data_IF_217330913335
#
_entry.id   IF_217330913335
#
_cell.length_a   1.000
_cell.length_b   1.000
_cell.length_c   1.000
_cell.angle_alpha   90.00
_cell.angle_beta   90.00
_cell.angle_gamma   90.00
#
_symmetry.space_group_name_H-M   'P 1'
#
loop_
_entity.id
_entity.type
_entity.pdbx_description
1 polymer ?
#
# COMPACT_ATOMS: atom_id res chain seq x y z
N UNK A 1 20.02 -8.14 6.68
CA UNK A 1 20.70 -6.58 7.07
C UNK A 1 19.51 -6.67 8.21
N UNK A 2 19.46 -5.75 8.63
CA UNK A 2 18.48 -5.45 9.77
C UNK A 2 18.12 -3.89 9.65
N UNK A 3 16.92 -3.50 10.19
CA UNK A 3 16.28 -2.20 10.26
C UNK A 3 15.26 -2.19 11.73
N UNK A 4 15.68 -0.70 12.22
CA UNK A 4 14.37 -0.46 13.15
C UNK A 4 13.26 0.09 12.83
N UNK A 5 12.07 -0.95 12.42
CA UNK A 5 11.10 -0.14 11.99
C UNK A 5 10.23 -0.10 13.49
N UNK A 6 9.60 0.88 12.63
CA UNK A 6 8.46 2.05 13.71
C UNK A 6 7.91 1.26 14.74
N UNK A 7 6.98 0.15 13.89
CA UNK A 7 6.28 -0.62 14.99
C UNK A 7 6.54 -2.23 15.44
N UNK A 8 7.66 -2.36 15.10
CA UNK A 8 8.13 -3.80 15.39
C UNK A 8 9.71 -3.81 15.89
N UNK A 9 10.14 -2.95 16.09
CA UNK A 9 11.97 -2.76 16.50
C UNK A 9 12.84 -3.13 15.68
N UNK A 10 13.55 -4.07 16.46
CA UNK A 10 14.82 -4.16 15.13
C UNK A 10 13.95 -5.63 14.10
N UNK A 11 14.22 -5.37 13.13
CA UNK A 11 13.70 -6.63 12.29
C UNK A 11 14.82 -6.64 10.97
N UNK A 12 15.05 -8.21 10.73
CA UNK A 12 16.40 -8.51 9.79
C UNK A 12 15.33 -8.91 8.59
N UNK A 13 16.24 -8.82 7.53
CA UNK A 13 15.13 -8.75 6.14
C UNK A 13 16.43 -9.04 5.40
N UNK A 14 16.35 -9.79 3.91
CA UNK A 14 17.15 -10.12 2.56
C UNK A 14 16.84 -9.42 1.88
N UNK A 15 17.28 -8.79 0.33
CA UNK A 15 17.26 -7.90 -0.18
C UNK A 15 16.06 -8.03 -1.03
N UNK A 16 15.64 -9.18 -0.96
CA UNK A 16 14.53 -10.07 -1.91
C UNK A 16 12.78 -9.50 -1.28
N UNK A 17 13.28 -9.02 0.51
CA UNK A 17 11.87 -8.93 0.92
C UNK A 17 11.77 -7.56 0.80
N UNK A 18 12.70 -6.37 -0.04
CA UNK A 18 12.35 -5.10 0.00
C UNK A 18 11.50 -5.13 -1.29
N UNK A 19 10.75 -3.61 -1.07
CA UNK A 19 9.94 -3.79 -2.63
C UNK A 19 11.05 -1.95 -3.07
N UNK A 20 10.74 -1.81 -4.70
CA UNK A 20 11.09 -0.63 -5.35
C UNK A 20 10.14 -0.16 -5.97
N UNK A 21 9.94 1.25 -5.00
CA UNK A 21 8.60 1.93 -5.69
C UNK A 21 9.06 3.69 -6.41
N UNK A 22 8.57 2.97 -7.83
CA UNK A 22 9.14 4.24 -9.07
C UNK A 22 9.02 5.02 -8.76
N UNK A 23 9.81 5.92 -8.75
CA UNK A 23 9.95 7.57 -8.32
C UNK A 23 9.35 8.03 -6.59
N UNK A 24 9.42 6.69 -5.77
CA UNK A 24 8.97 6.96 -4.38
C UNK A 24 7.24 7.38 -4.52
N UNK A 25 6.78 7.25 -3.08
CA UNK A 25 5.62 8.27 -2.90
C UNK A 25 5.34 9.66 -2.79
N UNK A 26 4.40 9.70 -3.55
CA UNK A 26 3.79 11.32 -3.57
C UNK A 26 3.89 12.30 -2.39
N UNK A 27 4.57 13.14 -2.07
CA UNK A 27 5.61 13.84 -1.13
C UNK A 27 6.45 13.05 -0.33
N UNK A 28 6.95 12.24 -0.40
CA UNK A 28 8.17 11.45 -0.27
C UNK A 28 8.97 10.82 -1.49
N UNK A 29 9.19 11.62 -2.89
CA UNK A 29 9.82 11.16 -3.85
C UNK A 29 11.38 10.35 -4.04
N UNK A 30 12.20 11.20 -2.21
CA UNK A 30 13.56 10.96 -1.64
C UNK A 30 13.27 9.49 -1.44
N UNK A 31 12.58 9.06 -0.92
CA UNK A 31 12.62 7.45 -0.48
C UNK A 31 12.20 6.86 -1.72
N UNK A 32 12.72 6.02 -2.07
CA UNK A 32 12.17 4.64 -3.08
C UNK A 32 12.45 3.42 -2.95
N UNK A 33 12.77 3.34 -1.83
CA UNK A 33 12.77 1.25 -0.85
C UNK A 33 12.14 0.99 0.32
N UNK A 34 11.39 0.04 0.28
CA UNK A 34 10.70 0.02 1.54
C UNK A 34 10.92 -1.33 1.72
N UNK A 35 10.24 -1.44 2.99
CA UNK A 35 10.13 -3.04 3.80
C UNK A 35 9.09 -3.32 4.07
N UNK A 36 7.98 -3.91 3.16
CA UNK A 36 6.43 -4.34 3.87
C UNK A 36 6.28 -5.02 4.89
N UNK A 37 6.28 -4.99 6.11
CA UNK A 37 6.15 -6.01 7.15
C UNK A 37 4.53 -6.02 7.55
N UNK A 38 3.74 -7.01 7.31
CA UNK A 38 2.08 -7.30 7.91
C UNK A 38 2.26 -7.45 9.53
N UNK A 39 1.16 -7.15 10.42
CA UNK A 39 1.08 -6.84 11.26
C UNK A 39 0.66 -8.39 12.04
N UNK A 40 0.60 -8.98 11.01
CA UNK A 40 0.40 -10.82 11.00
C UNK A 40 1.00 -11.43 10.19
N UNK A 41 1.27 -12.33 11.01
CA UNK A 41 2.21 -13.45 9.91
C UNK A 41 1.11 -14.35 8.98
N UNK A 42 1.29 -14.26 7.53
CA UNK A 42 0.86 -14.92 6.34
C UNK A 42 -0.68 -13.98 6.24
N UNK A 43 -0.91 -13.20 6.62
CA UNK A 43 -1.57 -11.81 6.44
C UNK A 43 -1.60 -10.70 5.42
N UNK A 44 -1.83 -10.37 4.37
CA UNK A 44 -1.89 -8.84 3.76
C UNK A 44 -2.96 -8.10 4.16
N UNK A 45 -3.60 -8.40 5.08
CA UNK A 45 -4.77 -7.16 5.68
C UNK A 45 -3.96 -5.54 6.48
N UNK A 46 -3.48 -5.84 6.98
CA UNK A 46 -2.70 -4.80 7.71
C UNK A 46 -1.50 -5.03 7.57
N UNK A 47 -0.48 -3.72 6.72
CA UNK A 47 1.12 -3.90 6.43
C UNK A 47 1.92 -2.63 6.99
N UNK A 48 2.54 -2.80 7.58
CA UNK A 48 3.54 -1.30 7.71
C UNK A 48 4.52 -1.23 6.43
N UNK A 49 4.12 -0.33 6.03
CA UNK A 49 5.84 0.17 5.05
C UNK A 49 6.42 0.63 5.01
N UNK A 50 7.99 0.14 5.46
CA UNK A 50 8.57 0.80 6.22
C UNK A 50 9.46 1.13 5.38
N UNK A 51 10.05 2.58 5.58
CA UNK A 51 11.17 3.38 4.65
C UNK A 51 12.36 2.53 5.14
N UNK A 52 13.34 2.09 3.81
CA UNK A 52 14.78 1.31 4.22
C UNK A 52 15.56 2.60 5.04
N UNK A 53 15.59 4.24 4.00
CA UNK A 53 16.11 5.04 4.76
C UNK A 53 15.81 5.79 5.71
N UNK A 54 15.00 5.89 6.41
CA UNK A 54 14.14 6.27 8.06
C UNK A 54 13.17 5.76 8.47
N UNK A 55 13.70 5.00 9.42
CA UNK A 55 13.23 4.15 10.23
C UNK A 55 11.73 5.23 10.95
N UNK A 56 11.81 6.34 10.93
CA UNK A 56 10.57 6.73 11.55
C UNK A 56 9.70 6.79 10.75
N UNK A 57 9.75 6.95 9.42
CA UNK A 57 8.61 6.95 7.65
C UNK A 57 8.39 5.52 7.86
N UNK A 58 6.73 5.36 8.43
CA UNK A 58 6.08 4.41 7.91
C UNK A 58 4.68 4.23 7.76
N UNK A 59 4.34 3.89 6.47
CA UNK A 59 2.86 3.76 6.18
C UNK A 59 1.88 2.60 6.72
N UNK A 60 1.00 2.94 7.14
CA UNK A 60 -0.07 1.46 7.25
C UNK A 60 -0.97 1.57 5.83
N UNK A 61 -0.38 0.50 4.98
CA UNK A 61 -1.31 0.00 4.14
C UNK A 61 -2.27 -1.22 4.45
N UNK A 62 -3.43 -0.97 3.64
CA UNK A 62 -4.48 -1.99 3.90
C UNK A 62 -4.96 -2.25 2.59
N UNK A 63 -5.00 -4.30 2.42
CA UNK A 63 -5.69 -4.51 1.25
C UNK A 63 -7.15 -4.36 0.92
N UNK A 64 -7.83 -3.10 -0.17
CA UNK A 64 -8.75 -2.53 0.11
C UNK A 64 -10.11 -3.33 -0.53
N UNK A 65 -9.38 -4.93 -1.24
CA UNK A 65 -10.77 -5.66 -1.31
C UNK A 65 -11.31 -6.23 0.24
N UNK A 66 -10.88 -6.25 1.37
CA UNK A 66 -10.97 -6.58 2.66
C UNK A 66 -11.97 -5.85 3.76
N UNK A 67 -11.86 -4.66 2.79
CA UNK A 67 -12.69 -3.17 3.29
C UNK A 67 -13.59 -2.58 2.32
N UNK A 68 -13.20 -2.75 1.15
CA UNK A 68 -14.10 -2.27 -0.22
C UNK A 68 -14.58 -3.31 -1.13
N UNK A 69 -15.08 -4.74 -0.87
CA UNK A 69 -15.56 -5.43 -1.80
C UNK A 69 -15.55 -5.11 -3.27
N UNK A 70 -15.95 -4.29 -3.40
CA UNK A 70 -16.34 -3.38 -4.91
C UNK A 70 -15.62 -2.85 -5.22
N UNK A 71 -14.05 -2.86 -4.87
CA UNK A 71 -12.94 -1.90 -5.58
C UNK A 71 -12.57 -2.48 -6.70
N UNK A 72 -12.31 -1.90 -7.75
CA UNK A 72 -12.10 -2.45 -8.86
C UNK A 72 -11.31 -1.16 -9.75
N UNK A 73 -10.02 -1.06 -9.64
CA UNK A 73 -9.17 -0.22 -9.76
C UNK A 73 -8.81 -0.55 -11.30
N UNK A 74 -8.67 0.55 -12.37
CA UNK A 74 -8.29 0.34 -13.47
C UNK A 74 -6.60 1.28 -13.77
N UNK A 75 -6.02 0.22 -14.36
CA UNK A 75 -4.45 0.66 -14.12
C UNK A 75 -4.37 1.19 -15.96
N UNK A 76 -3.43 1.97 -16.43
CA UNK A 76 -2.93 2.48 -17.63
C UNK A 76 -2.54 1.67 -17.91
N UNK A 77 -1.95 1.02 -19.40
CA UNK A 77 -1.23 0.83 -20.07
C UNK A 77 -0.01 0.81 -19.62
N UNK A 78 0.39 2.19 -19.77
CA UNK A 78 1.89 2.57 -19.29
C UNK A 78 2.35 2.95 -17.92
N UNK A 79 1.02 2.31 -16.87
CA UNK A 79 1.90 2.13 -15.41
C UNK A 79 2.05 0.52 -15.46
N UNK A 80 1.22 -0.28 -16.03
CA UNK A 80 1.38 -1.99 -16.33
C UNK A 80 3.55 -1.55 -16.72
N UNK A 81 3.35 -1.20 -17.67
CA UNK A 81 4.50 -0.89 -18.40
C UNK A 81 5.76 -0.36 -17.44
N UNK A 82 5.46 0.00 -16.81
CA UNK A 82 6.32 0.76 -15.71
C UNK A 82 6.56 -0.39 -14.81
N UNK A 83 5.41 -0.81 -14.12
CA UNK A 83 5.48 -2.19 -13.27
C UNK A 83 6.34 -3.02 -14.01
N UNK A 84 6.36 -3.51 -15.32
CA UNK A 84 6.75 -4.72 -15.85
C UNK A 84 5.74 -5.91 -15.19
N UNK A 85 4.75 -5.31 -15.57
CA UNK A 85 3.35 -6.54 -16.38
C UNK A 85 2.96 -6.61 -16.81
N UNK A 86 2.32 -7.63 -17.84
CA UNK A 86 1.53 -8.24 -18.99
C UNK A 86 0.22 -7.75 -18.55
N UNK A 87 -0.39 -7.89 -17.38
CA UNK A 87 -2.13 -7.40 -16.59
C UNK A 87 -2.11 -7.30 -15.98
N UNK A 88 -3.54 -6.63 -15.35
CA UNK A 88 -3.88 -6.16 -13.56
C UNK A 88 -4.18 -7.57 -13.16
N UNK A 89 -3.85 -8.57 -13.62
CA UNK A 89 -4.63 -10.01 -12.73
C UNK A 89 -2.68 -10.15 -11.85
N UNK A 90 -1.63 -9.83 -12.42
CA UNK A 90 -0.47 -9.90 -11.74
C UNK A 90 0.19 -8.68 -10.70
N UNK A 91 -0.81 -8.09 -10.63
CA UNK A 91 -0.93 -6.52 -9.65
C UNK A 91 -1.94 -7.05 -8.56
N UNK A 92 -0.45 -6.77 -7.29
CA UNK A 92 -1.47 -6.29 -6.05
C UNK A 92 -2.06 -5.04 -5.87
N UNK A 93 -2.74 -4.74 -4.56
CA UNK A 93 -3.37 -3.45 -4.89
C UNK A 93 -3.52 -3.03 -3.03
N UNK A 94 -2.50 -2.01 -2.77
CA UNK A 94 -3.08 -1.97 -1.31
C UNK A 94 -3.09 0.01 -1.48
N UNK A 95 -3.83 0.50 -0.33
CA UNK A 95 -3.91 1.15 -0.03
C UNK A 95 -3.88 2.29 1.47
N UNK A 96 -3.15 3.61 1.28
CA UNK A 96 -2.50 4.21 2.51
C UNK A 96 -3.44 4.60 3.39
N UNK A 97 -3.62 4.24 4.52
CA UNK A 97 -4.30 4.22 5.75
C UNK A 97 -3.96 5.40 6.71
N UNK A 98 -4.90 6.46 7.08
CA UNK A 98 -4.62 7.42 8.34
C UNK A 98 -5.40 7.01 9.35
N UNK A 99 -4.44 5.83 10.54
CA UNK A 99 -5.08 5.78 11.91
C UNK A 99 -5.21 6.79 12.79
N UNK A 100 -6.79 6.95 13.25
CA UNK A 100 -7.14 7.67 14.06
C UNK A 100 -7.19 6.60 15.54
N UNK A 101 -7.87 7.11 16.48
CA UNK A 101 -7.87 6.75 17.98
C UNK A 101 -8.91 5.59 17.60
N UNK A 102 -9.90 5.47 16.79
CA UNK A 102 -10.65 3.98 16.48
C UNK A 102 -10.61 4.40 14.95
N UNK A 103 -11.11 2.78 14.81
CA UNK A 103 -10.89 2.40 12.89
C UNK A 103 -12.35 3.35 12.36
N UNK A 104 -13.32 3.51 12.78
CA UNK A 104 -14.21 4.31 12.43
C UNK A 104 -14.07 5.65 12.30
N UNK A 105 -13.15 6.24 12.62
CA UNK A 105 -12.86 7.48 12.14
C UNK A 105 -11.83 7.47 11.55
N UNK A 106 -10.93 6.32 11.28
CA UNK A 106 -9.68 6.46 10.48
C UNK A 106 -9.79 6.28 8.78
N UNK A 107 -9.11 6.64 7.84
CA UNK A 107 -9.60 6.59 6.49
C UNK A 107 -8.60 6.30 5.87
N UNK A 108 -8.76 5.66 4.97
CA UNK A 108 -7.76 5.08 3.45
C UNK A 108 -7.93 6.18 1.93
N UNK A 109 -7.28 6.07 1.70
CA UNK A 109 -6.94 6.54 -0.03
C UNK A 109 -7.01 6.04 -1.27
N UNK A 110 -8.35 5.57 -1.58
CA UNK A 110 -8.62 5.05 -2.99
C UNK A 110 -8.65 5.08 -3.79
N UNK A 111 -8.50 6.46 -4.02
CA UNK A 111 -7.94 7.46 -5.15
C UNK A 111 -6.57 7.42 -5.66
N UNK A 112 -4.91 6.97 -4.49
CA UNK A 112 -4.03 6.81 -4.97
C UNK A 112 -3.44 5.47 -4.48
N UNK A 113 -4.31 4.19 -4.50
CA UNK A 113 -2.91 2.75 -4.42
C UNK A 113 -1.76 3.16 -5.06
N UNK A 114 -0.87 2.06 -3.80
CA UNK A 114 0.32 1.32 -4.16
C UNK A 114 -0.19 0.10 -5.18
N UNK A 115 0.65 -0.13 -5.70
CA UNK A 115 0.43 -1.08 -6.95
C UNK A 115 1.68 -1.59 -6.65
N UNK A 116 1.70 -3.30 -6.65
CA UNK A 116 3.03 -3.91 -6.78
C UNK A 116 2.85 -5.01 -7.12
N UNK A 117 4.21 -5.01 -8.29
CA UNK A 117 3.90 -6.50 -8.93
C UNK A 117 5.18 -7.14 -7.83
N UNK A 118 4.17 -8.47 -7.51
CA UNK A 118 4.79 -8.89 -6.62
C UNK A 118 6.53 -10.10 -7.09
N UNK A 119 6.04 -10.55 -8.59
CA UNK A 119 7.14 -11.45 -9.24
C UNK A 119 8.46 -10.40 -9.13
N UNK A 120 8.69 -8.95 -9.80
CA UNK A 120 10.12 -8.25 -9.79
C UNK A 120 9.83 -7.43 -8.51
N UNK A 121 9.36 -7.14 -7.47
CA UNK A 121 8.88 -6.34 -6.28
C UNK A 121 8.95 -5.14 -6.96
N UNK A 122 8.74 -4.34 -7.92
CA UNK A 122 8.63 -3.36 -8.62
C UNK A 122 6.90 -2.55 -7.70
N UNK A 123 6.66 -1.33 -7.20
CA UNK A 123 5.49 -0.60 -6.56
C UNK A 123 5.39 0.62 -8.09
N UNK A 124 4.53 1.42 -7.74
CA UNK A 124 4.37 2.62 -8.08
C UNK A 124 2.87 2.97 -7.12
N UNK A 125 2.99 4.12 -6.70
CA UNK A 125 1.84 4.92 -6.26
C UNK A 125 1.08 5.27 -7.39
N UNK A 126 -0.31 4.98 -8.19
CA UNK A 126 -1.09 5.40 -9.17
C UNK A 126 -2.37 6.21 -8.75
N UNK A 127 -2.19 7.51 -8.90
CA UNK A 127 -3.46 8.11 -9.39
C UNK A 127 -4.64 8.17 -9.82
N UNK A 128 -5.66 7.09 -9.87
CA UNK A 128 -6.74 6.80 -10.82
C UNK A 128 -7.64 7.61 -11.19
N UNK A 129 -7.92 7.40 -12.41
CA UNK A 129 -8.88 8.50 -13.10
C UNK A 129 -10.21 8.01 -12.76
N UNK A 130 -10.84 6.93 -12.06
CA UNK A 130 -11.81 6.55 -11.64
C UNK A 130 -12.41 7.99 -10.82
N UNK A 131 -13.13 8.56 -11.03
CA UNK A 131 -14.12 9.71 -10.00
C UNK A 131 -15.00 9.45 -8.96
N UNK A 132 -15.01 8.01 -8.84
CA UNK A 132 -15.51 7.28 -7.44
C UNK A 132 -14.82 7.47 -6.05
N UNK A 133 -14.08 6.87 -6.89
CA UNK A 133 -12.62 7.11 -5.48
C UNK A 133 -11.91 8.31 -5.25
N UNK A 134 -11.81 8.85 -3.80
CA UNK A 134 -11.45 10.35 -3.18
C UNK A 134 -10.21 9.63 -2.65
N UNK A 135 -9.75 11.01 -2.14
CA UNK A 135 -8.24 10.43 -1.41
C UNK A 135 -8.64 10.25 0.07
N UNK A 136 -9.93 10.08 0.52
CA UNK A 136 -10.39 10.15 2.01
C UNK A 136 -11.53 9.53 2.00
N UNK A 137 -11.26 7.91 2.08
CA UNK A 137 -13.00 7.75 2.78
C UNK A 137 -12.75 7.09 3.86
N UNK A 138 -13.57 6.67 4.54
CA UNK A 138 -13.71 6.86 6.55
C UNK A 138 -14.28 4.94 6.39
N UNK A 139 -13.60 4.51 7.15
CA UNK A 139 -13.77 2.89 7.33
C UNK A 139 -14.86 2.58 8.05
N UNK A 140 -15.54 3.91 8.77
CA UNK A 140 -16.69 3.41 9.31
C UNK A 140 -17.58 3.55 8.22
N UNK A 141 -17.80 3.93 7.48
CA UNK A 141 -18.76 4.51 6.15
C UNK A 141 -18.82 2.72 5.44
N UNK A 142 -17.91 2.11 4.99
CA UNK A 142 -17.46 1.31 4.66
C UNK A 142 -17.61 -0.18 5.16
N UNK A 143 -17.62 -0.15 6.55
CA UNK A 143 -17.76 -1.93 7.32
C UNK A 143 -19.70 -1.92 7.82
N UNK A 144 -19.86 -0.63 7.16
CA UNK A 144 -21.27 -0.44 7.23
C UNK A 144 -22.04 -1.45 6.46
N UNK A 145 -22.07 -2.32 5.67
CA UNK A 145 -22.82 -2.97 4.70
C UNK A 145 -23.10 -4.46 5.46
N UNK A 146 -23.42 -4.48 6.64
CA UNK A 146 -24.03 -5.58 7.07
C UNK A 146 -25.76 -5.55 7.03
N UNK A 147 -26.77 -5.52 6.42
CA UNK A 147 -28.15 -5.52 6.43
C UNK A 147 -28.78 -7.10 5.92
#
# INVERSE_FOLDING_TARGET
>A
MNINAKYFGSVSYEDSDSIHIINGLIGFESHTDYLPIPFQDEDDSLISLQCLDDEKLSFILMNPFGIFPDYAPTLSIQDLRELGADSAEDISYYVISVIRDSVAESTVNLKAPLVVNALNRKAKQVILDQPEYTFRHTLGDMTQKED
#
